data_IF_952379603782
#
_entry.id   IF_952379603782
#
_cell.length_a   1.000
_cell.length_b   1.000
_cell.length_c   1.000
_cell.angle_alpha   90.00
_cell.angle_beta   90.00
_cell.angle_gamma   90.00
#
_symmetry.space_group_name_H-M   'P 1'
#
loop_
_entity.id
_entity.type
_entity.pdbx_description
1 polymer ?
#
# COMPACT_ATOMS: atom_id res chain seq x y z
N UNK A 1 -15.88 -6.70 20.75
CA UNK A 1 -15.59 -6.96 19.42
C UNK A 1 -14.41 -5.63 19.09
N UNK A 2 -13.12 -6.51 18.54
CA UNK A 2 -11.79 -5.52 18.07
C UNK A 2 -12.55 -5.78 16.67
N UNK A 3 -12.73 -4.35 16.32
CA UNK A 3 -13.00 -3.95 14.65
C UNK A 3 -11.92 -4.16 13.80
N UNK A 4 -12.63 -4.68 12.62
CA UNK A 4 -11.17 -4.55 11.37
C UNK A 4 -10.74 -3.02 12.07
N UNK A 5 -9.17 -3.39 11.55
CA UNK A 5 -8.16 -2.23 11.70
C UNK A 5 -6.96 -2.26 11.68
N UNK A 6 -5.94 -1.45 11.31
CA UNK A 6 -4.31 -1.79 10.99
C UNK A 6 -3.83 -1.40 12.68
N UNK A 7 -3.11 -1.92 13.34
CA UNK A 7 -2.69 -2.31 14.28
C UNK A 7 -1.27 -3.06 14.29
N UNK A 8 -0.65 -2.28 15.29
CA UNK A 8 0.86 -2.48 15.31
C UNK A 8 1.25 -3.25 16.29
N UNK A 9 1.73 -4.47 15.86
CA UNK A 9 2.34 -5.38 17.13
C UNK A 9 4.05 -5.34 16.95
N UNK A 10 4.48 -6.06 18.48
CA UNK A 10 5.65 -6.34 18.42
C UNK A 10 5.82 -8.00 18.27
N UNK A 11 6.84 -8.52 17.85
CA UNK A 11 7.27 -9.49 17.42
C UNK A 11 7.30 -10.89 18.98
N UNK A 12 6.63 -11.64 18.73
CA UNK A 12 6.53 -12.82 20.23
C UNK A 12 5.16 -12.06 20.89
N UNK A 13 4.20 -10.71 20.92
CA UNK A 13 3.42 -10.24 21.69
C UNK A 13 2.30 -11.60 21.38
N UNK A 14 1.45 -11.66 21.91
CA UNK A 14 0.34 -12.71 22.23
C UNK A 14 -1.26 -12.12 22.16
N UNK A 15 -1.25 -10.45 22.07
CA UNK A 15 -2.10 -9.50 22.05
C UNK A 15 -1.90 -9.04 20.54
N UNK A 16 -3.24 -8.31 19.66
CA UNK A 16 -3.29 -7.81 18.03
C UNK A 16 -2.73 -6.74 18.44
N UNK A 17 -2.39 -6.30 19.52
CA UNK A 17 -0.96 -4.93 19.10
C UNK A 17 -1.70 -3.88 19.75
N UNK A 18 -1.06 -2.23 19.32
CA UNK A 18 -1.62 -1.24 19.57
C UNK A 18 -2.61 -0.77 18.05
N UNK A 19 -4.05 -0.69 18.33
CA UNK A 19 -4.67 0.34 17.29
C UNK A 19 -4.01 1.23 16.43
N UNK A 20 -3.69 1.66 15.21
CA UNK A 20 -3.41 2.66 14.61
C UNK A 20 -4.52 3.19 13.97
N UNK A 21 -5.33 2.46 12.92
CA UNK A 21 -6.34 2.38 12.59
C UNK A 21 -7.70 1.71 13.13
N UNK A 22 -8.37 2.05 13.78
CA UNK A 22 -10.08 1.09 13.73
C UNK A 22 -10.93 1.48 12.29
N UNK A 23 -11.00 0.76 12.07
CA UNK A 23 -12.25 0.92 11.10
C UNK A 23 -13.49 -0.06 11.43
N UNK A 24 -14.81 0.47 11.27
CA UNK A 24 -16.25 -0.38 11.69
C UNK A 24 -16.01 -1.56 10.78
N UNK A 25 -16.35 -1.76 10.01
CA UNK A 25 -16.53 -3.20 9.08
C UNK A 25 -15.94 -2.81 7.67
N UNK A 26 -15.09 -1.69 7.60
CA UNK A 26 -14.31 -1.39 6.45
C UNK A 26 -13.42 -2.45 5.83
N UNK A 27 -13.12 -2.74 5.15
CA UNK A 27 -11.80 -3.78 4.19
C UNK A 27 -10.98 -2.42 3.98
N UNK A 28 -9.92 -3.28 4.57
CA UNK A 28 -8.35 -2.56 3.94
C UNK A 28 -8.05 -3.72 2.65
N UNK A 29 -8.16 -2.56 1.53
CA UNK A 29 -7.96 -3.14 0.32
C UNK A 29 -6.55 -3.24 -0.11
N UNK A 30 -5.40 -2.58 0.83
CA UNK A 30 -4.39 -2.65 0.39
C UNK A 30 -3.37 -1.45 1.51
N UNK A 31 -2.09 -2.05 2.01
CA UNK A 31 -1.13 -0.99 2.72
C UNK A 31 0.30 -0.86 2.10
N UNK A 32 0.78 -0.28 2.37
CA UNK A 32 2.07 -0.04 1.81
C UNK A 32 2.67 0.55 2.92
N UNK A 33 4.31 0.43 3.45
CA UNK A 33 5.17 1.08 4.20
C UNK A 33 5.65 2.97 3.04
N UNK A 34 5.43 3.71 4.27
CA UNK A 34 6.56 4.62 3.53
C UNK A 34 7.85 4.10 3.77
N UNK A 35 9.00 4.58 2.34
CA UNK A 35 10.58 4.01 2.35
C UNK A 35 11.23 4.61 3.90
N UNK A 36 10.69 5.81 4.30
CA UNK A 36 11.48 5.97 5.90
C UNK A 36 10.90 5.81 6.68
N UNK A 37 9.68 4.81 6.68
CA UNK A 37 9.33 4.62 8.15
C UNK A 37 8.63 5.49 8.81
N UNK A 38 8.58 6.51 8.23
CA UNK A 38 7.53 7.50 9.32
C UNK A 38 6.00 7.45 9.21
N UNK A 39 5.64 6.70 8.35
CA UNK A 39 4.39 5.86 8.37
C UNK A 39 3.58 5.10 7.40
N UNK A 40 2.61 5.16 7.01
CA UNK A 40 2.34 3.85 5.61
C UNK A 40 1.13 4.62 5.09
N UNK A 41 0.86 4.53 3.82
CA UNK A 41 -0.78 4.02 2.94
C UNK A 41 -1.53 3.23 3.08
N UNK A 42 -2.50 3.35 2.87
CA UNK A 42 -3.86 2.39 3.07
C UNK A 42 -4.53 2.82 1.61
N UNK A 43 -5.11 1.96 1.54
CA UNK A 43 -6.66 1.72 1.12
C UNK A 43 -7.91 1.22 1.59
N UNK A 44 -9.07 2.04 1.80
CA UNK A 44 -9.89 1.47 2.61
C UNK A 44 -11.13 1.61 2.05
N UNK A 45 -11.98 0.93 1.93
CA UNK A 45 -13.42 0.57 1.70
C UNK A 45 -14.23 2.04 2.89
N UNK A 46 -15.01 2.59 2.21
CA UNK A 46 -16.32 3.74 3.16
C UNK A 46 -17.30 3.12 2.01
N UNK A 47 -17.87 2.75 3.36
CA UNK A 47 -19.45 3.02 2.97
C UNK A 47 -20.52 4.11 2.69
N UNK A 48 -21.02 4.26 1.65
CA UNK A 48 -22.04 5.73 1.85
C UNK A 48 -23.33 5.02 1.97
N UNK A 49 -23.65 4.09 1.75
CA UNK A 49 -24.81 3.44 2.12
C UNK A 49 -24.75 1.88 2.33
N UNK A 50 -25.85 1.24 2.45
CA UNK A 50 -25.87 -0.46 2.31
C UNK A 50 -25.56 -1.28 0.82
N UNK A 51 -25.74 -0.29 -0.30
CA UNK A 51 -25.72 -0.90 -1.94
C UNK A 51 -24.56 0.02 -2.54
N UNK A 52 -24.03 1.24 -1.80
CA UNK A 52 -23.07 1.74 -2.25
C UNK A 52 -21.77 1.84 -1.46
N UNK A 53 -20.83 1.43 -1.78
CA UNK A 53 -19.44 1.69 -1.41
C UNK A 53 -18.28 2.57 -2.40
N UNK A 54 -17.09 2.73 -2.05
CA UNK A 54 -16.07 3.19 -2.90
C UNK A 54 -15.02 2.45 -1.78
N UNK A 55 -13.42 2.90 -2.51
CA UNK A 55 -12.05 2.83 -1.56
C UNK A 55 -11.66 4.07 -1.74
N UNK A 56 -10.92 4.30 -1.16
CA UNK A 56 -9.95 5.66 -1.12
C UNK A 56 -8.96 5.37 -0.14
N UNK A 57 -7.72 5.90 -0.91
CA UNK A 57 -6.31 5.81 -0.50
C UNK A 57 -6.07 6.66 0.66
N UNK A 58 -5.46 6.94 1.63
CA UNK A 58 -5.20 7.61 3.01
C UNK A 58 -3.58 7.54 3.57
N UNK A 59 -3.11 8.16 4.33
CA UNK A 59 -1.72 8.20 4.85
C UNK A 59 -2.23 8.30 6.29
N UNK A 60 -1.01 7.31 6.72
CA UNK A 60 -1.34 7.85 8.75
C UNK A 60 0.35 7.82 9.03
N UNK A 61 0.36 8.90 10.00
CA UNK A 61 1.85 9.35 10.28
C UNK A 61 2.35 9.22 11.57
N UNK A 62 3.40 8.34 11.60
CA UNK A 62 3.36 8.00 13.66
C UNK A 62 4.12 9.18 14.08
N UNK A 63 4.31 10.46 13.62
CA UNK A 63 5.23 11.65 14.75
C UNK A 63 3.75 12.52 15.13
N UNK A 64 2.35 12.36 14.11
CA UNK A 64 1.79 13.12 14.24
C UNK A 64 0.28 12.44 14.62
N UNK A 65 0.50 11.18 14.27
CA UNK A 65 -0.73 10.61 14.48
C UNK A 65 -1.80 10.64 13.82
N UNK A 66 -1.78 11.48 12.61
CA UNK A 66 -2.51 11.97 11.93
C UNK A 66 -2.73 11.18 10.62
N UNK A 67 -4.26 11.39 10.19
CA UNK A 67 -4.57 10.49 9.08
C UNK A 67 -4.88 11.48 7.91
N UNK A 68 -4.42 11.67 6.70
CA UNK A 68 -4.65 12.68 5.91
C UNK A 68 -5.19 11.80 4.57
N UNK A 69 -6.20 11.89 3.90
CA UNK A 69 -6.99 11.47 2.56
C UNK A 69 -5.91 11.93 1.71
N UNK A 70 -6.09 11.03 0.73
CA UNK A 70 -5.12 11.35 -0.60
C UNK A 70 -6.22 11.28 -1.94
N UNK A 71 -7.55 10.41 -2.12
CA UNK A 71 -7.96 10.16 -2.90
C UNK A 71 -9.70 10.73 -2.49
N UNK A 72 -10.67 11.83 -3.64
CA UNK A 72 -12.13 11.65 -2.87
C UNK A 72 -12.83 10.66 -4.24
N UNK A 73 -12.80 9.28 -4.33
CA UNK A 73 -13.13 8.63 -5.67
C UNK A 73 -14.73 8.86 -4.90
N UNK A 74 -15.86 8.67 -5.84
CA UNK A 74 -17.27 8.78 -5.79
C UNK A 74 -17.97 7.94 -5.72
N UNK A 75 -17.50 6.92 -7.23
CA UNK A 75 -17.72 5.49 -7.78
C UNK A 75 -16.79 4.27 -7.97
N UNK A 76 -15.66 4.70 -7.35
CA UNK A 76 -14.60 3.69 -7.93
C UNK A 76 -13.67 3.18 -6.61
N UNK A 77 -12.95 2.35 -6.70
CA UNK A 77 -12.27 1.55 -5.65
C UNK A 77 -11.20 1.15 -5.82
N UNK A 78 -10.00 2.16 -4.93
CA UNK A 78 -8.55 1.57 -5.38
C UNK A 78 -8.34 0.56 -3.90
N UNK A 79 -7.60 -0.70 -4.56
CA UNK A 79 -7.20 -1.45 -4.12
C UNK A 79 -5.46 -1.66 -3.78
N UNK A 80 -5.06 -2.93 -4.66
CA UNK A 80 -3.33 -2.44 -3.74
C UNK A 80 -2.56 -1.39 -4.65
N UNK A 81 -1.23 -1.19 -3.55
CA UNK A 81 -0.60 0.18 -3.54
C UNK A 81 0.73 -0.14 -3.36
N UNK A 82 1.28 0.78 -4.10
CA UNK A 82 2.98 0.30 -3.21
C UNK A 82 3.28 2.05 -3.47
N UNK A 83 4.37 1.83 -3.19
CA UNK A 83 4.97 3.74 -2.60
C UNK A 83 6.31 3.38 -3.43
N UNK A 84 6.85 4.38 -4.59
CA UNK A 84 7.95 4.66 -4.73
C UNK A 84 9.40 4.64 -3.86
N UNK A 85 10.32 4.16 -4.18
CA UNK A 85 11.08 4.37 -3.41
C UNK A 85 11.84 5.25 -2.77
N UNK A 86 11.69 6.44 -3.34
CA UNK A 86 11.90 7.54 -3.83
C UNK A 86 10.98 8.48 -2.22
N UNK A 87 10.05 7.84 -2.12
CA UNK A 87 8.95 7.98 -1.52
C UNK A 87 7.79 9.13 -1.99
N UNK A 88 8.21 9.92 -3.42
CA UNK A 88 7.27 10.40 -4.05
C UNK A 88 6.09 10.61 -4.70
N UNK A 89 5.83 9.02 -5.14
CA UNK A 89 4.79 8.77 -6.01
C UNK A 89 3.88 7.09 -5.54
N UNK A 90 3.03 7.54 -5.71
CA UNK A 90 1.98 6.09 -5.53
C UNK A 90 1.81 5.30 -6.49
N UNK A 91 1.36 4.03 -6.74
CA UNK A 91 0.88 3.21 -7.59
C UNK A 91 0.17 2.15 -6.91
N UNK A 92 -0.97 2.59 -7.63
CA UNK A 92 -2.25 1.35 -6.90
C UNK A 92 -3.11 0.99 -8.56
N UNK A 93 -3.80 0.15 -8.09
CA UNK A 93 -5.30 -0.25 -8.74
C UNK A 93 -6.20 0.48 -8.78
N UNK A 94 -7.28 0.37 -9.68
CA UNK A 94 -8.27 1.26 -9.45
C UNK A 94 -9.71 0.27 -10.30
N UNK A 95 -10.51 0.70 -9.48
CA UNK A 95 -11.63 -0.57 -10.41
C UNK A 95 -13.02 0.45 -10.21
N UNK A 96 -14.01 0.38 -11.21
CA UNK A 96 -15.13 0.76 -11.02
C UNK A 96 -16.06 -0.24 -10.65
N UNK A 97 -15.90 -1.58 -10.16
CA UNK A 97 -16.58 -2.87 -9.43
C UNK A 97 -16.04 -2.95 -8.30
N UNK A 98 -16.73 -3.03 -6.79
CA UNK A 98 -16.37 -3.38 -5.68
C UNK A 98 -15.24 -5.23 -5.81
N UNK A 99 -15.31 -5.97 -6.54
CA UNK A 99 -15.12 -7.22 -6.73
C UNK A 99 -14.02 -6.58 -8.49
N UNK A 100 -12.53 -6.87 -8.22
CA UNK A 100 -11.89 -6.67 -8.63
C UNK A 100 -11.42 -7.76 -9.90
N UNK A 101 -12.59 -8.65 -10.30
CA UNK A 101 -12.30 -9.29 -11.18
C UNK A 101 -12.37 -9.60 -12.40
N UNK A 102 -10.81 -8.53 -13.29
CA UNK A 102 -10.70 -8.52 -14.30
C UNK A 102 -10.49 -7.10 -14.94
N UNK A 103 -11.41 -6.04 -13.98
CA UNK A 103 -11.58 -4.99 -14.50
C UNK A 103 -10.84 -3.91 -13.79
N UNK A 104 -9.62 -4.02 -13.00
CA UNK A 104 -8.89 -2.73 -12.87
C UNK A 104 -8.01 -2.10 -13.95
N UNK A 105 -7.47 -1.06 -13.73
CA UNK A 105 -6.56 -0.15 -14.07
C UNK A 105 -5.65 0.18 -13.08
N UNK A 106 -3.61 0.11 -13.76
CA UNK A 106 -3.22 0.90 -12.77
C UNK A 106 -2.94 2.11 -13.59
N UNK A 107 -2.87 3.20 -12.05
CA UNK A 107 -2.98 4.17 -11.56
C UNK A 107 -1.67 4.77 -10.93
N UNK A 108 -1.07 5.96 -11.57
CA UNK A 108 0.06 7.11 -10.25
C UNK A 108 -0.32 8.28 -10.52
N UNK A 109 -0.34 8.33 -8.98
CA UNK A 109 -0.05 9.76 -8.66
C UNK A 109 1.20 10.46 -7.37
N UNK A 110 1.41 11.46 -7.49
CA UNK A 110 1.87 12.18 -6.46
C UNK A 110 1.51 11.59 -5.01
N UNK A 111 2.46 11.68 -4.11
CA UNK A 111 2.13 10.98 -2.63
C UNK A 111 1.02 12.24 -1.81
N UNK A 112 0.94 13.48 -2.26
CA UNK A 112 0.39 14.51 -2.23
C UNK A 112 -1.12 14.22 -2.43
N UNK A 113 -1.39 13.19 -3.16
CA UNK A 113 -2.91 13.10 -4.30
C UNK A 113 -2.71 13.74 -5.71
N UNK A 114 -1.76 14.54 -5.60
CA UNK A 114 -2.15 15.64 -7.22
C UNK A 114 -2.01 14.45 -8.64
N UNK A 115 -1.72 14.82 -9.73
CA UNK A 115 -0.95 14.03 -10.52
C UNK A 115 -2.10 13.07 -10.88
N UNK A 116 -3.03 12.34 -10.74
CA UNK A 116 -3.22 10.97 -10.93
C UNK A 116 -3.49 11.03 -12.58
N UNK A 117 -2.71 9.90 -12.85
CA UNK A 117 -2.77 9.58 -14.28
C UNK A 117 -3.03 8.17 -14.48
N UNK A 118 -3.58 7.63 -15.66
CA UNK A 118 -3.31 6.10 -16.12
C UNK A 118 -2.17 6.06 -16.56
N UNK A 119 -1.65 4.86 -16.00
CA UNK A 119 -0.15 4.34 -16.46
C UNK A 119 -0.39 2.98 -17.13
N UNK A 120 -1.21 1.91 -16.64
CA UNK A 120 -1.54 0.86 -17.61
C UNK A 120 -3.03 0.57 -17.84
N UNK A 121 -3.53 0.44 -18.23
CA UNK A 121 -5.04 -0.20 -18.59
C UNK A 121 -4.72 -1.97 -18.43
N UNK A 122 -6.13 -2.29 -17.76
CA UNK A 122 -6.37 -3.93 -18.08
C UNK A 122 -5.42 -4.80 -16.92
N UNK A 123 -4.82 -4.31 -16.10
CA UNK A 123 -3.87 -4.25 -14.85
C UNK A 123 -4.23 -3.82 -13.50
N UNK A 124 -3.41 -4.77 -12.64
CA UNK A 124 -3.55 -4.97 -10.93
C UNK A 124 -2.56 -5.36 -10.30
N UNK A 125 -2.81 -5.36 -9.02
CA UNK A 125 -1.67 -5.33 -7.96
C UNK A 125 -0.08 -5.04 -8.29
N UNK A 126 -0.06 -3.72 -8.76
CA UNK A 126 1.09 -2.64 -8.78
C UNK A 126 2.10 -2.52 -7.94
N UNK A 127 2.98 -2.89 -8.37
CA UNK A 127 4.15 -2.64 -7.14
C UNK A 127 5.45 -2.28 -7.65
N UNK A 128 5.92 -1.27 -7.16
CA UNK A 128 8.00 -0.65 -7.14
C UNK A 128 8.59 -1.79 -7.19
N UNK A 129 9.71 -1.88 -7.56
CA UNK A 129 10.78 -2.36 -6.76
C UNK A 129 11.36 -1.79 -5.65
N UNK A 130 11.84 -2.04 -4.86
CA UNK A 130 12.49 -1.36 -4.04
C UNK A 130 13.92 -0.42 -3.86
N UNK A 131 13.90 0.10 -5.17
CA UNK A 131 15.39 0.84 -5.35
C UNK A 131 16.32 -0.15 -5.43
N UNK A 132 17.50 0.39 -5.88
CA UNK A 132 18.58 -0.75 -6.76
C UNK A 132 19.13 -1.84 -5.81
N UNK A 133 18.60 -2.80 -6.48
CA UNK A 133 19.11 -4.15 -5.96
C UNK A 133 20.21 -4.07 -5.39
N UNK A 134 20.53 -4.59 -4.42
CA UNK A 134 22.29 -4.45 -3.93
C UNK A 134 23.02 -5.30 -5.17
N UNK A 135 24.00 -4.58 -5.40
CA UNK A 135 24.88 -5.10 -6.51
C UNK A 135 24.96 -6.53 -6.46
N UNK A 136 24.94 -7.33 -7.38
CA UNK A 136 25.06 -8.88 -7.29
C UNK A 136 26.48 -9.19 -6.73
N UNK A 137 26.08 -9.99 -5.74
CA UNK A 137 27.26 -10.72 -5.05
C UNK A 137 28.21 -10.91 -5.51
N UNK A 138 29.14 -10.10 -5.17
CA UNK A 138 30.11 -10.84 -7.08
C UNK A 138 30.64 -12.09 -6.00
N UNK A 139 30.19 -13.07 -6.77
CA UNK A 139 30.29 -14.69 -6.79
C UNK A 139 31.88 -15.07 -6.27
N UNK A 140 32.20 -14.73 -4.71
CA UNK A 140 33.42 -14.56 -4.28
C UNK A 140 33.83 -16.55 -4.64
N UNK A 141 34.38 -16.40 -6.25
CA UNK A 141 34.98 -17.49 -6.41
C UNK A 141 36.25 -18.16 -5.81
N UNK A 142 36.00 -19.29 -4.65
CA UNK A 142 37.33 -19.27 -3.97
C UNK A 142 37.92 -20.63 -4.43
N UNK A 143 39.02 -19.96 -5.19
CA UNK A 143 40.11 -20.98 -6.29
C UNK A 143 40.70 -21.97 -5.00
N UNK A 144 40.49 -23.03 -5.21
CA UNK A 144 40.92 -23.95 -3.95
C UNK A 144 42.36 -24.18 -4.55
N UNK A 145 43.24 -23.58 -3.88
CA UNK A 145 44.90 -23.95 -3.88
C UNK A 145 45.23 -24.99 -3.75
N UNK A 146 45.72 -25.64 -4.62
CA UNK A 146 46.11 -26.95 -5.25
C UNK A 146 47.16 -26.58 -4.33
N UNK A 147 48.29 -27.15 -3.31
CA UNK A 147 49.53 -27.42 -2.67
C UNK A 147 49.53 -28.56 -3.43
N UNK A 148 51.56 -28.90 -3.85
CA UNK A 148 51.99 -29.88 -4.31
C UNK A 148 53.01 -29.99 -3.40
#
# INVERSE_FOLDING_TARGET
DDGIGIYLATEGDTTIGQPLVTTGFELIRGLAWLPDGSGFVYAVEEYVDYELSRANIFEYTFASQQIKRLTNFSNTFAGQLSVSPDGKQLVFDRSTTKDASGTADVWIMNRDGSGQRLLVSNAYAPAWSPGALPAPLAQRTFLPLLRR
#
